data_IF_995510387411
#
_entry.id   IF_995510387411
#
_cell.length_a   1.000
_cell.length_b   1.000
_cell.length_c   1.000
_cell.angle_alpha   90.00
_cell.angle_beta   90.00
_cell.angle_gamma   90.00
#
_symmetry.space_group_name_H-M   'P 1'
#
loop_
_entity.id
_entity.type
_entity.pdbx_description
1 polymer ?
#
# COMPACT_ATOMS: atom_id res chain seq x y z
N UNK A 1 -7.63 -17.66 3.79
CA UNK A 1 -6.38 -17.50 2.51
C UNK A 1 -6.60 -16.40 2.01
N UNK A 2 -5.64 -15.88 1.94
CA UNK A 2 -5.22 -14.85 0.55
C UNK A 2 -5.57 -15.71 -0.67
N UNK A 3 -6.65 -14.44 -1.77
CA UNK A 3 -6.68 -15.13 -3.03
C UNK A 3 -5.79 -15.03 -4.18
N UNK A 4 -5.43 -15.42 -5.30
CA UNK A 4 -4.50 -15.47 -6.02
C UNK A 4 -3.45 -14.05 -6.25
N UNK A 5 -4.02 -13.14 -5.82
CA UNK A 5 -3.47 -11.39 -5.93
C UNK A 5 -2.82 -11.66 -4.51
N UNK A 6 -3.10 -11.91 -3.61
CA UNK A 6 -2.68 -11.97 -2.26
C UNK A 6 -3.34 -11.05 -1.64
N UNK A 7 -4.98 -10.53 -2.14
CA UNK A 7 -5.56 -10.08 -1.24
C UNK A 7 -6.06 -10.68 -0.25
N UNK A 8 -6.76 -9.90 0.96
CA UNK A 8 -6.96 -10.37 1.73
C UNK A 8 -8.75 -9.92 2.12
N UNK A 9 -9.43 -10.71 2.67
CA UNK A 9 -10.86 -10.06 2.92
C UNK A 9 -10.38 -9.15 4.45
N UNK A 10 -11.70 -8.76 5.00
CA UNK A 10 -11.48 -7.44 6.28
C UNK A 10 -10.64 -8.70 7.32
N UNK A 11 -11.39 -9.70 7.58
CA UNK A 11 -10.96 -10.47 8.87
C UNK A 11 -9.66 -11.03 8.69
N UNK A 12 -9.10 -11.15 7.76
CA UNK A 12 -8.16 -11.94 7.59
C UNK A 12 -6.71 -10.55 7.50
N UNK A 13 -7.32 -8.96 7.05
CA UNK A 13 -6.34 -7.92 7.24
C UNK A 13 -6.06 -7.55 8.43
N UNK A 14 -6.85 -7.57 9.35
CA UNK A 14 -7.27 -7.03 10.54
C UNK A 14 -6.73 -8.16 11.25
N UNK A 15 -6.47 -9.42 10.81
CA UNK A 15 -5.74 -10.97 11.26
C UNK A 15 -4.12 -10.41 11.52
N UNK A 16 -3.61 -9.96 10.81
CA UNK A 16 -2.35 -9.40 10.25
C UNK A 16 -1.54 -8.62 10.98
N UNK A 17 -2.42 -7.46 11.77
CA UNK A 17 -1.68 -6.63 13.00
C UNK A 17 -1.33 -5.49 12.03
N UNK A 18 -0.74 -5.53 10.53
CA UNK A 18 0.16 -4.68 9.48
C UNK A 18 -1.58 -4.12 9.45
N UNK A 19 -0.83 -2.25 9.36
CA UNK A 19 -1.15 -0.94 8.87
C UNK A 19 -2.27 -1.22 7.73
N UNK A 20 -3.49 -0.70 7.74
CA UNK A 20 -4.13 -0.51 7.08
C UNK A 20 -4.92 0.88 5.89
N UNK A 21 -4.77 1.54 5.14
CA UNK A 21 -4.94 2.40 4.71
C UNK A 21 -6.88 2.16 4.35
N UNK A 22 -7.49 2.80 5.13
CA UNK A 22 -8.83 2.87 4.38
C UNK A 22 -9.15 4.56 4.09
N UNK A 23 -10.01 4.16 2.60
CA UNK A 23 -10.70 5.12 1.96
C UNK A 23 -11.82 4.98 1.58
N UNK A 24 -13.05 5.22 2.24
CA UNK A 24 -14.39 5.02 2.35
C UNK A 24 -15.47 5.52 1.11
N UNK A 25 -14.50 6.74 0.53
CA UNK A 25 -14.91 8.09 -0.10
C UNK A 25 -14.31 8.47 -1.32
N UNK A 26 -14.29 8.71 -2.28
CA UNK A 26 -13.63 9.13 -3.11
C UNK A 26 -13.38 10.49 -3.21
N UNK A 27 -14.46 11.24 -2.36
CA UNK A 27 -14.42 12.74 -1.93
C UNK A 27 -13.91 13.46 -0.93
N UNK A 28 -13.21 12.28 0.14
CA UNK A 28 -12.96 12.26 1.31
C UNK A 28 -11.29 11.89 1.51
N UNK A 29 -10.24 12.40 2.27
CA UNK A 29 -9.19 11.97 2.32
C UNK A 29 -9.09 10.36 2.61
N UNK A 30 -8.55 9.52 3.06
CA UNK A 30 -7.92 8.49 3.44
C UNK A 30 -7.60 8.24 4.61
N UNK A 31 -7.23 7.59 5.31
CA UNK A 31 -6.41 7.22 6.54
C UNK A 31 -5.85 5.84 6.94
N UNK A 32 -4.94 6.21 7.50
CA UNK A 32 -4.26 4.62 8.15
C UNK A 32 -4.91 4.11 9.04
N UNK A 33 -5.30 3.34 9.67
CA UNK A 33 -5.33 2.63 11.26
C UNK A 33 -4.45 2.57 12.21
N UNK A 34 -3.26 2.24 11.42
CA UNK A 34 -1.67 2.63 12.45
C UNK A 34 -1.40 3.57 11.07
N UNK A 35 -0.32 3.79 12.24
CA UNK A 35 1.70 4.68 11.23
C UNK A 35 2.77 4.39 12.07
N UNK A 36 3.24 3.02 12.27
CA UNK A 36 4.51 2.66 13.13
C UNK A 36 5.60 3.14 12.27
N UNK A 37 5.62 3.54 11.29
CA UNK A 37 6.54 4.42 10.37
C UNK A 37 6.53 5.33 10.39
N UNK A 38 7.60 6.51 10.53
CA UNK A 38 7.52 8.42 10.76
C UNK A 38 6.69 8.59 9.43
N UNK A 39 7.70 7.89 8.51
CA UNK A 39 7.59 8.62 6.97
C UNK A 39 7.90 6.65 6.33
N UNK A 40 7.13 6.71 5.25
CA UNK A 40 7.26 5.85 4.13
C UNK A 40 6.43 5.45 3.25
N UNK A 41 6.73 5.09 2.21
CA UNK A 41 6.09 5.01 0.94
C UNK A 41 5.96 3.98 -0.20
N UNK A 42 4.06 3.69 -0.07
CA UNK A 42 3.69 2.43 0.27
C UNK A 42 3.18 2.08 -0.81
N UNK A 43 3.63 0.88 -1.78
CA UNK A 43 2.57 0.85 -3.41
C UNK A 43 2.15 -0.48 -3.13
N UNK A 44 0.82 -0.85 -4.44
CA UNK A 44 0.63 -2.10 -4.39
C UNK A 44 2.08 -2.26 -5.81
N UNK A 45 1.68 -3.84 -5.68
CA UNK A 45 1.93 -4.41 -6.84
C UNK A 45 1.56 -4.21 -8.39
N UNK A 46 0.80 -3.64 -8.92
CA UNK A 46 0.31 -2.39 -10.23
C UNK A 46 0.82 -1.39 -9.70
N UNK A 47 0.63 -0.84 -9.38
CA UNK A 47 1.56 0.65 -9.29
C UNK A 47 3.11 0.43 -9.42
N UNK A 48 3.82 -0.41 -8.87
CA UNK A 48 4.90 -0.48 -9.08
C UNK A 48 4.92 -1.21 -10.46
N UNK A 49 4.45 -1.87 -10.85
CA UNK A 49 4.61 -2.46 -12.54
C UNK A 49 4.29 -1.08 -13.18
N UNK A 50 3.21 -0.13 -13.06
CA UNK A 50 3.39 1.35 -13.64
C UNK A 50 4.39 1.99 -13.64
N UNK A 51 4.88 2.20 -12.75
CA UNK A 51 6.55 2.76 -12.73
C UNK A 51 7.74 2.22 -13.27
N UNK A 52 7.69 1.00 -13.45
CA UNK A 52 8.50 0.21 -14.35
C UNK A 52 9.57 0.16 -13.05
N UNK A 53 9.11 -0.27 -11.33
CA UNK A 53 9.57 -0.31 -11.10
C UNK A 53 9.21 -2.02 -9.83
N UNK A 54 9.98 -2.97 -10.58
CA UNK A 54 9.68 -4.24 -9.82
C UNK A 54 9.58 -4.33 -8.56
N UNK A 55 8.86 -5.74 -8.29
CA UNK A 55 8.45 -5.48 -6.49
C UNK A 55 9.45 -6.99 -6.24
N UNK A 56 10.56 -6.45 -7.11
CA UNK A 56 11.09 -8.30 -6.78
C UNK A 56 12.35 -8.06 -7.39
N UNK A 57 13.50 -6.60 -6.94
CA UNK A 57 14.49 -6.62 -7.50
C UNK A 57 15.55 -7.44 -6.92
N UNK A 58 15.45 -8.22 -5.24
CA UNK A 58 15.87 -9.13 -5.31
C UNK A 58 15.65 -10.27 -4.28
N UNK A 59 14.30 -10.80 -4.15
CA UNK A 59 13.66 -11.56 -3.61
C UNK A 59 11.81 -11.66 -2.88
N UNK A 60 11.28 -12.06 -2.53
CA UNK A 60 10.00 -11.73 -1.78
C UNK A 60 9.83 -10.82 -0.48
N UNK A 61 9.68 -9.45 -1.45
CA UNK A 61 9.38 -8.64 -0.96
C UNK A 61 8.15 -8.61 -0.03
N UNK A 62 8.13 -8.60 1.80
CA UNK A 62 7.41 -8.81 2.70
C UNK A 62 6.34 -7.81 2.12
N UNK A 63 4.89 -7.66 2.74
CA UNK A 63 3.62 -7.18 2.64
C UNK A 63 4.10 -6.67 4.09
N UNK A 64 4.02 -5.21 3.88
CA UNK A 64 3.99 -4.12 5.16
C UNK A 64 3.11 -3.55 5.62
N UNK A 65 1.53 -3.48 4.64
CA UNK A 65 0.68 -2.69 4.98
C UNK A 65 -0.51 -3.34 3.75
N UNK A 66 -1.76 -2.88 4.43
CA UNK A 66 -3.21 -3.35 3.02
C UNK A 66 -3.82 -1.94 2.64
N UNK A 67 -4.21 -1.70 1.27
CA UNK A 67 -5.10 -0.96 0.78
C UNK A 67 -6.55 -1.31 0.97
N UNK A 68 -7.58 -0.46 1.65
CA UNK A 68 -9.15 -0.80 1.15
C UNK A 68 -9.11 -0.53 -0.30
N UNK A 69 -9.46 -1.48 -1.28
CA UNK A 69 -10.15 -1.25 -2.78
C UNK A 69 -11.68 -1.26 -2.60
N UNK A 70 -12.23 -0.06 -2.23
CA UNK A 70 -13.64 0.04 -2.37
C UNK A 70 -14.12 -0.46 -3.48
N UNK A 71 -13.94 -0.37 -4.64
CA UNK A 71 -14.38 -0.37 -6.15
C UNK A 71 -14.33 -2.20 -6.41
N UNK A 72 -13.71 -2.86 -5.48
CA UNK A 72 -13.98 -4.37 -5.69
C UNK A 72 -14.75 -5.12 -5.45
N UNK A 73 -15.44 -5.68 -6.86
CA UNK A 73 -16.70 -6.56 -6.42
C UNK A 73 -16.36 -7.96 -5.77
N UNK A 74 -15.66 -7.95 -5.09
CA UNK A 74 -15.42 -9.24 -3.84
C UNK A 74 -15.41 -8.80 -2.53
N UNK A 75 -15.19 -9.68 -1.70
CA UNK A 75 -14.90 -10.13 -0.01
C UNK A 75 -13.49 -9.45 -0.26
N UNK A 76 -12.85 -9.88 -0.80
CA UNK A 76 -11.04 -9.72 -1.24
C UNK A 76 -10.77 -8.45 -1.46
N UNK A 77 -10.81 -7.50 -0.66
CA UNK A 77 -10.78 -5.85 -0.41
C UNK A 77 -9.51 -5.24 0.08
N UNK A 78 -8.68 -5.76 0.50
CA UNK A 78 -7.96 -5.66 0.91
C UNK A 78 -6.45 -6.05 0.12
N UNK A 79 -5.68 -5.24 -0.50
CA UNK A 79 -4.79 -5.43 -1.12
C UNK A 79 -3.10 -4.67 -0.89
N UNK A 80 -2.69 -5.59 -0.72
CA UNK A 80 -0.79 -6.01 -0.49
C UNK A 80 -0.39 -4.30 -0.75
N UNK A 81 0.58 -4.07 0.11
CA UNK A 81 1.10 -2.67 -0.30
C UNK A 81 2.78 -3.11 0.25
N UNK A 82 3.64 -2.66 -0.52
CA UNK A 82 4.97 -2.79 -0.45
C UNK A 82 5.69 -1.51 -0.13
N UNK A 83 6.98 -1.38 0.59
CA UNK A 83 7.88 -0.31 0.86
C UNK A 83 8.57 0.19 -0.36
N UNK A 84 8.61 0.95 -0.81
CA UNK A 84 9.37 1.90 -1.63
C UNK A 84 9.98 2.93 -1.73
N UNK A 85 10.39 3.51 0.00
CA UNK A 85 10.47 4.33 0.38
C UNK A 85 12.21 4.76 -0.34
N UNK A 86 12.95 3.69 -0.49
CA UNK A 86 14.49 4.70 -0.96
C UNK A 86 14.61 4.41 -2.30
N UNK A 87 12.95 4.26 -3.38
CA UNK A 87 13.28 4.76 -4.64
C UNK A 87 13.31 5.91 -4.63
N UNK A 88 12.35 6.72 -3.73
CA UNK A 88 11.91 8.43 -3.78
C UNK A 88 12.59 8.71 -3.39
N UNK A 89 13.23 8.45 -1.86
CA UNK A 89 14.66 8.88 -0.89
C UNK A 89 16.20 9.02 -2.17
N UNK A 90 16.28 8.06 -2.62
CA UNK A 90 17.12 8.33 -4.31
C UNK A 90 16.86 9.25 -5.02
N UNK A 91 16.00 9.92 -5.32
CA UNK A 91 15.88 10.84 -6.28
C UNK A 91 15.05 10.32 -7.55
N UNK A 92 15.79 8.37 -7.71
CA UNK A 92 14.74 7.98 -8.67
C UNK A 92 13.70 8.68 -9.41
N UNK A 93 12.61 8.42 -8.30
CA UNK A 93 11.44 9.32 -9.14
C UNK A 93 10.66 10.31 -7.92
N UNK A 94 9.86 11.20 -7.98
CA UNK A 94 9.65 12.47 -7.32
C UNK A 94 8.55 12.15 -6.90
N UNK A 95 8.35 12.74 -5.52
CA UNK A 95 6.84 12.34 -4.82
C UNK A 95 5.90 13.08 -5.12
N UNK A 96 6.12 14.03 -6.08
CA UNK A 96 4.88 14.43 -6.38
C UNK A 96 3.79 13.54 -7.74
N UNK A 97 4.26 11.96 -7.95
CA UNK A 97 3.72 11.45 -8.83
C UNK A 97 2.41 10.25 -7.35
N UNK A 98 2.71 10.81 -6.50
CA UNK A 98 2.18 9.52 -5.31
C UNK A 98 0.93 10.09 -4.98
N UNK A 99 -0.08 9.17 -4.85
CA UNK A 99 -1.76 9.19 -5.00
C UNK A 99 -2.00 9.04 -3.19
N UNK A 100 -2.95 9.66 -3.28
CA UNK A 100 -3.43 9.52 -1.68
C UNK A 100 -3.41 7.72 -1.01
N UNK A 101 -2.45 7.85 0.17
CA UNK A 101 -2.44 6.54 0.86
C UNK A 101 -1.56 5.84 0.00
N UNK A 102 -0.58 6.17 -0.49
CA UNK A 102 1.11 5.79 -1.06
C UNK A 102 2.16 6.29 -0.13
N UNK A 103 1.91 7.19 0.59
CA UNK A 103 2.19 7.89 1.76
C UNK A 103 1.76 7.70 2.91
N UNK A 104 2.44 6.64 4.46
CA UNK A 104 1.98 6.63 5.28
C UNK A 104 3.08 7.93 6.36
N UNK A 105 2.59 8.50 7.44
CA UNK A 105 3.19 9.28 8.37
C UNK A 105 3.64 10.99 7.33
N UNK A 106 4.03 11.61 7.95
CA UNK A 106 4.36 12.89 7.33
C UNK A 106 5.82 13.08 6.71
N UNK A 107 5.55 13.56 5.36
CA UNK A 107 6.72 14.27 4.89
C UNK A 107 7.30 15.14 5.44
N UNK A 108 8.24 15.20 6.86
CA UNK A 108 8.72 16.39 7.03
C UNK A 108 10.08 16.61 6.52
#
# INVERSE_FOLDING_TARGET
MPNEKGWLTKDEAVATGLPLFIKTNSTLPGRWTDEPYGHAVLLTRTRCAQLKMPTLRSGREAVVAYRYAQAAASSFRYVPLYDRTSVFESGELPYSILQDGEIMGSSS
#
